data_IF_085204430573
#
_entry.id   IF_085204430573
#
_cell.length_a   1.000
_cell.length_b   1.000
_cell.length_c   1.000
_cell.angle_alpha   90.00
_cell.angle_beta   90.00
_cell.angle_gamma   90.00
#
_symmetry.space_group_name_H-M   'P 1'
#
loop_
_entity.id
_entity.type
_entity.pdbx_description
1 polymer ?
#
# COMPACT_ATOMS: atom_id res chain seq x y z
N UNK A 1 -11.06 -4.07 73.92
CA UNK A 1 -10.90 -5.40 73.44
C UNK A 1 -11.97 -5.59 71.93
N UNK A 2 -11.12 -5.39 71.03
CA UNK A 2 -10.59 -6.10 69.89
C UNK A 2 -11.16 -7.21 69.69
N UNK A 3 -11.94 -7.13 68.90
CA UNK A 3 -11.89 -8.46 67.62
C UNK A 3 -11.82 -7.53 65.94
N UNK A 4 -11.03 -8.13 65.41
CA UNK A 4 -10.03 -7.91 64.33
C UNK A 4 -10.91 -7.75 63.12
N UNK A 5 -10.17 -6.86 62.43
CA UNK A 5 -10.52 -6.16 61.14
C UNK A 5 -10.07 -8.16 60.23
N UNK A 6 -11.25 -8.72 59.96
CA UNK A 6 -11.56 -9.47 59.13
C UNK A 6 -11.11 -9.09 57.56
N UNK A 7 -9.69 -9.64 57.16
CA UNK A 7 -9.09 -9.55 55.75
C UNK A 7 -9.96 -10.76 54.98
N UNK A 8 -10.75 -9.94 54.19
CA UNK A 8 -11.45 -11.16 53.16
C UNK A 8 -10.39 -11.44 52.26
N UNK A 9 -10.21 -12.99 52.34
CA UNK A 9 -9.13 -13.64 51.56
C UNK A 9 -10.08 -13.63 50.09
N UNK A 10 -9.46 -12.75 49.25
CA UNK A 10 -9.61 -12.79 47.97
C UNK A 10 -8.82 -13.73 47.36
N UNK A 11 -9.35 -15.17 46.78
CA UNK A 11 -8.70 -16.07 46.40
C UNK A 11 -8.22 -15.54 44.97
N UNK A 12 -6.82 -15.90 45.21
CA UNK A 12 -5.71 -15.36 43.88
C UNK A 12 -6.00 -16.44 42.99
N UNK A 13 -7.31 -16.04 41.86
CA UNK A 13 -6.93 -17.25 40.57
C UNK A 13 -5.68 -17.19 39.89
N UNK A 14 -5.18 -18.03 40.21
CA UNK A 14 -4.00 -18.26 39.46
C UNK A 14 -4.25 -18.70 37.76
N UNK A 15 -3.11 -18.47 36.99
CA UNK A 15 -2.76 -19.17 36.02
C UNK A 15 -3.77 -20.79 36.00
N UNK A 16 -4.52 -20.94 34.89
CA UNK A 16 -5.35 -22.00 34.65
C UNK A 16 -6.88 -21.63 35.50
N UNK A 17 -7.16 -21.19 36.21
CA UNK A 17 -8.27 -20.41 36.97
C UNK A 17 -9.10 -20.80 35.75
N UNK A 18 -9.33 -19.81 34.47
CA UNK A 18 -9.90 -19.87 33.57
C UNK A 18 -10.90 -20.95 33.44
N UNK A 19 -12.39 -20.62 33.33
CA UNK A 19 -13.87 -21.17 32.74
C UNK A 19 -12.40 -21.98 31.70
N UNK A 20 -13.04 -23.37 31.81
CA UNK A 20 -12.67 -24.37 30.63
C UNK A 20 -13.64 -23.75 29.64
N UNK A 21 -13.02 -22.49 28.45
CA UNK A 21 -13.54 -22.18 27.51
C UNK A 21 -13.94 -23.79 26.56
N UNK A 22 -15.40 -23.83 26.66
CA UNK A 22 -16.07 -25.01 26.13
C UNK A 22 -16.00 -24.86 24.81
N UNK A 23 -15.46 -25.59 23.96
CA UNK A 23 -14.77 -25.45 22.75
C UNK A 23 -16.05 -24.85 21.74
N UNK A 24 -16.44 -23.30 21.50
CA UNK A 24 -17.06 -22.45 21.00
C UNK A 24 -15.88 -22.60 20.16
N UNK A 25 -16.22 -23.17 18.94
CA UNK A 25 -15.39 -23.16 17.84
C UNK A 25 -14.97 -21.81 17.15
N UNK A 26 -13.62 -21.44 17.40
CA UNK A 26 -13.23 -19.89 16.86
C UNK A 26 -13.62 -19.85 15.38
N UNK A 27 -14.99 -19.21 15.18
CA UNK A 27 -14.92 -19.38 14.16
C UNK A 27 -13.63 -18.01 13.21
N UNK A 28 -13.26 -18.92 12.70
CA UNK A 28 -11.96 -17.85 11.67
C UNK A 28 -12.64 -18.10 10.62
N UNK A 29 -11.86 -16.46 9.76
CA UNK A 29 -12.45 -16.38 8.60
C UNK A 29 -11.27 -17.07 7.72
N UNK A 30 -11.63 -17.96 6.67
CA UNK A 30 -10.81 -18.22 6.07
C UNK A 30 -9.58 -17.39 5.68
N UNK A 31 -8.79 -17.87 5.57
CA UNK A 31 -7.37 -17.11 5.22
C UNK A 31 -7.11 -16.78 3.49
N UNK A 32 -7.06 -16.10 2.73
CA UNK A 32 -6.34 -16.17 1.68
C UNK A 32 -5.69 -17.27 1.81
N UNK A 33 -5.45 -18.13 0.72
CA UNK A 33 -4.64 -19.36 0.81
C UNK A 33 -3.86 -19.10 0.07
N UNK A 34 -3.69 -17.82 -1.25
CA UNK A 34 -3.14 -17.69 -2.50
C UNK A 34 -2.37 -16.59 -1.62
N UNK A 35 -0.96 -16.48 -1.93
CA UNK A 35 -0.41 -15.35 -2.35
C UNK A 35 -0.10 -14.56 -3.95
N UNK A 36 -0.36 -13.04 -4.42
CA UNK A 36 -0.12 -13.13 -5.40
C UNK A 36 1.95 -12.89 -5.18
N UNK A 37 1.67 -13.76 -6.22
CA UNK A 37 3.19 -13.33 -7.04
C UNK A 37 3.27 -12.58 -7.91
N UNK A 38 4.59 -11.90 -7.56
CA UNK A 38 5.16 -11.29 -9.14
C UNK A 38 4.73 -11.44 -10.14
N UNK A 39 3.99 -10.83 -11.22
CA UNK A 39 3.61 -11.24 -12.68
C UNK A 39 3.98 -10.13 -13.52
N UNK A 40 5.31 -10.38 -14.31
CA UNK A 40 5.93 -9.70 -15.45
C UNK A 40 4.97 -8.31 -15.82
N UNK A 41 5.15 -7.07 -16.05
CA UNK A 41 3.89 -6.49 -16.81
C UNK A 41 4.30 -6.51 -18.47
N UNK A 42 2.58 -6.54 -18.96
CA UNK A 42 3.06 -7.08 -20.19
C UNK A 42 3.61 -5.70 -21.10
N UNK A 43 4.32 -6.41 -21.81
CA UNK A 43 5.64 -5.12 -22.77
C UNK A 43 4.44 -5.45 -23.99
N UNK A 44 3.86 -4.54 -24.56
CA UNK A 44 3.96 -4.48 -25.96
C UNK A 44 4.24 -4.50 -26.93
N UNK A 45 3.47 -5.28 -27.72
CA UNK A 45 4.11 -5.36 -29.46
C UNK A 45 4.23 -4.33 -29.86
N UNK A 46 5.29 -4.35 -30.88
CA UNK A 46 5.70 -3.32 -31.72
C UNK A 46 4.73 -2.56 -32.59
N UNK A 47 3.75 -3.39 -33.23
CA UNK A 47 2.40 -3.46 -33.84
C UNK A 47 1.43 -2.03 -32.96
N UNK A 48 1.57 -2.71 -31.81
CA UNK A 48 0.75 -1.66 -30.61
C UNK A 48 0.66 -1.47 -29.41
N UNK A 49 2.05 -1.03 -29.45
CA UNK A 49 3.01 0.39 -28.91
C UNK A 49 2.43 1.76 -29.56
N UNK A 50 2.68 2.06 -30.55
CA UNK A 50 2.11 3.34 -31.02
C UNK A 50 3.04 4.60 -30.68
N UNK A 51 2.80 5.74 -30.15
CA UNK A 51 3.69 6.53 -30.00
C UNK A 51 4.23 6.60 -28.47
N UNK A 52 5.39 5.89 -27.94
CA UNK A 52 6.22 5.99 -26.80
C UNK A 52 7.06 6.53 -26.56
N UNK A 53 7.54 7.01 -27.41
CA UNK A 53 8.90 7.72 -27.03
C UNK A 53 8.63 8.62 -25.84
N UNK A 54 8.03 9.69 -25.88
CA UNK A 54 8.21 9.91 -24.64
C UNK A 54 7.85 9.37 -23.57
N UNK A 55 7.21 8.38 -23.13
CA UNK A 55 6.89 7.73 -22.23
C UNK A 55 8.62 7.11 -21.75
N UNK A 56 9.15 6.23 -22.80
CA UNK A 56 10.58 6.09 -22.86
C UNK A 56 11.85 6.81 -21.85
N UNK A 57 11.28 8.72 -22.40
CA UNK A 57 12.44 9.49 -22.03
C UNK A 57 12.30 10.19 -20.45
N UNK A 58 10.54 9.71 -19.66
CA UNK A 58 9.76 10.22 -19.04
C UNK A 58 10.81 9.03 -17.80
N UNK A 59 10.66 7.43 -18.45
CA UNK A 59 11.13 6.83 -17.47
C UNK A 59 12.57 6.52 -17.48
N UNK A 60 13.35 7.02 -17.94
CA UNK A 60 14.57 7.60 -17.81
C UNK A 60 15.02 8.80 -17.04
N UNK A 61 14.41 9.33 -16.84
CA UNK A 61 14.70 10.46 -16.17
C UNK A 61 13.69 10.42 -14.64
N UNK A 62 12.98 9.27 -14.40
CA UNK A 62 12.62 8.72 -13.27
C UNK A 62 14.01 7.75 -12.76
N UNK A 63 14.13 7.01 -13.42
CA UNK A 63 15.45 6.04 -12.99
C UNK A 63 16.27 6.91 -12.47
N UNK A 64 17.28 8.18 -13.32
CA UNK A 64 18.02 9.15 -12.89
C UNK A 64 17.48 9.62 -11.41
N UNK A 65 16.64 10.00 -11.64
CA UNK A 65 15.98 10.54 -10.12
C UNK A 65 16.25 9.59 -8.84
N UNK A 66 15.80 8.16 -9.12
CA UNK A 66 16.08 7.12 -7.90
C UNK A 66 17.38 7.27 -7.63
N UNK A 67 18.03 6.90 -8.91
CA UNK A 67 19.88 6.72 -9.05
C UNK A 67 20.33 8.20 -8.13
N UNK A 68 19.81 9.27 -7.86
CA UNK A 68 20.41 10.51 -7.00
C UNK A 68 19.40 10.90 -5.88
N UNK A 69 18.49 10.09 -5.27
CA UNK A 69 17.44 10.27 -4.19
C UNK A 69 17.84 10.30 -3.02
N UNK A 70 19.67 9.51 -2.73
CA UNK A 70 20.40 9.37 -1.53
C UNK A 70 20.70 10.81 -1.46
N UNK A 71 21.47 11.90 -2.53
CA UNK A 71 21.54 12.84 -2.49
C UNK A 71 21.13 14.21 -3.16
N UNK A 72 19.95 14.13 -3.71
CA UNK A 72 18.84 15.16 -4.06
C UNK A 72 17.56 15.01 -3.71
N UNK A 73 17.31 14.13 -2.83
CA UNK A 73 16.06 13.66 -2.39
C UNK A 73 14.64 13.67 -3.32
N UNK A 74 13.39 14.15 -3.00
CA UNK A 74 12.50 14.03 -3.57
C UNK A 74 12.37 14.54 -4.72
N UNK A 75 12.03 13.86 -6.08
CA UNK A 75 11.75 14.47 -7.60
C UNK A 75 10.42 14.05 -8.30
N UNK A 76 9.63 15.07 -8.80
CA UNK A 76 8.24 15.25 -9.21
C UNK A 76 8.52 14.53 -11.02
N UNK A 77 7.78 14.42 -11.53
CA UNK A 77 7.95 14.21 -12.65
C UNK A 77 6.37 14.09 -13.61
N UNK A 78 6.20 15.04 -14.22
CA UNK A 78 4.75 15.26 -14.84
C UNK A 78 4.19 14.08 -16.08
N UNK A 79 3.21 13.25 -15.68
CA UNK A 79 2.47 12.87 -16.48
C UNK A 79 1.71 13.72 -17.41
N UNK A 80 1.12 15.08 -17.77
CA UNK A 80 0.05 15.86 -18.15
C UNK A 80 0.43 16.17 -19.35
N UNK A 81 1.74 16.06 -19.20
CA UNK A 81 2.41 16.24 -20.87
C UNK A 81 2.88 15.17 -21.69
N UNK A 82 2.43 13.55 -21.41
CA UNK A 82 2.49 12.66 -22.46
C UNK A 82 1.18 12.51 -23.06
N UNK A 83 1.33 12.09 -24.39
CA UNK A 83 0.64 11.25 -25.53
C UNK A 83 0.08 10.40 -24.90
N UNK A 84 -1.58 10.09 -24.97
CA UNK A 84 -2.27 8.84 -24.89
C UNK A 84 -1.46 7.42 -24.77
N UNK A 85 -0.53 7.41 -25.55
CA UNK A 85 0.45 5.83 -25.72
C UNK A 85 0.77 6.13 -24.59
N UNK A 86 1.83 7.03 -24.67
CA UNK A 86 2.87 6.89 -23.41
C UNK A 86 2.25 6.69 -22.04
N UNK A 87 0.83 7.63 -22.23
CA UNK A 87 0.44 7.72 -20.42
C UNK A 87 -0.20 6.00 -20.54
N UNK A 88 -0.58 5.34 -21.66
CA UNK A 88 -0.87 3.66 -21.38
C UNK A 88 -0.18 2.89 -21.17
N UNK A 89 1.47 3.12 -21.67
CA UNK A 89 2.56 2.42 -21.30
C UNK A 89 3.26 2.69 -20.21
N UNK A 90 3.20 3.93 -19.56
CA UNK A 90 3.81 4.14 -18.13
C UNK A 90 2.39 3.42 -17.60
N UNK A 91 1.39 3.41 -17.11
CA UNK A 91 0.40 2.83 -16.75
C UNK A 91 0.08 1.37 -16.28
N UNK A 92 0.81 0.90 -17.50
CA UNK A 92 0.64 -0.28 -17.32
C UNK A 92 2.24 -1.55 -16.81
N UNK A 93 3.39 -0.57 -17.42
CA UNK A 93 4.52 -1.02 -16.46
C UNK A 93 4.26 -0.48 -15.50
N UNK A 94 4.07 0.69 -14.48
CA UNK A 94 4.35 0.97 -13.06
C UNK A 94 3.86 -0.15 -12.27
N UNK A 95 2.39 -0.29 -12.37
CA UNK A 95 1.81 -1.57 -12.04
C UNK A 95 1.38 -0.50 -10.50
N UNK A 96 0.69 -1.44 -9.58
CA UNK A 96 -0.16 -0.57 -8.17
C UNK A 96 0.58 -1.06 -6.91
N UNK A 97 1.45 -1.13 -6.38
CA UNK A 97 1.79 -0.88 -4.57
C UNK A 97 0.52 -1.08 -3.67
N UNK A 98 1.11 -1.38 -2.61
CA UNK A 98 0.59 -1.74 -1.80
C UNK A 98 -0.26 -0.45 -0.80
N UNK A 99 0.11 0.61 -0.47
CA UNK A 99 -0.04 1.85 -0.46
C UNK A 99 -1.16 2.52 -1.00
N UNK A 100 -1.84 3.04 -0.76
CA UNK A 100 -2.79 4.31 -1.40
C UNK A 100 -3.02 5.28 -0.20
N UNK A 101 -3.33 6.67 -0.96
CA UNK A 101 -4.05 7.33 -0.09
C UNK A 101 -5.02 8.44 -0.52
N UNK A 102 -5.81 8.68 0.18
CA UNK A 102 -6.56 10.01 -0.65
C UNK A 102 -6.96 11.06 -0.21
N UNK A 103 -7.31 12.07 -0.85
CA UNK A 103 -7.29 13.10 0.26
C UNK A 103 -8.76 14.24 -0.62
N UNK A 104 -9.43 13.70 0.62
CA UNK A 104 -10.92 14.56 0.41
C UNK A 104 -11.21 15.46 1.31
N UNK A 105 -12.47 16.22 0.68
CA UNK A 105 -13.08 16.94 1.87
C UNK A 105 -13.38 18.31 1.18
N UNK A 106 -14.48 19.07 2.37
CA UNK A 106 -15.33 20.20 1.42
C UNK A 106 -14.48 21.24 1.00
N UNK A 107 -13.55 21.49 1.90
CA UNK A 107 -12.12 22.55 1.06
C UNK A 107 -11.71 22.56 0.02
N UNK A 108 -11.84 20.81 -0.43
CA UNK A 108 -11.46 20.78 -2.34
C UNK A 108 -12.42 21.24 -3.28
N UNK A 109 -12.14 22.49 -3.80
CA UNK A 109 -13.22 22.51 -4.68
C UNK A 109 -13.11 21.94 -6.32
N UNK A 110 -12.51 21.27 -5.97
CA UNK A 110 -12.16 19.93 -6.89
C UNK A 110 -12.54 17.96 -6.59
N UNK A 111 -12.93 17.35 -7.86
CA UNK A 111 -12.90 15.82 -7.29
C UNK A 111 -11.68 15.18 -6.54
N UNK A 112 -11.93 14.17 -5.59
CA UNK A 112 -10.92 13.73 -4.48
C UNK A 112 -9.50 13.35 -5.04
N UNK A 113 -8.37 13.81 -4.83
CA UNK A 113 -6.94 13.21 -4.75
C UNK A 113 -6.76 12.00 -4.67
N UNK A 114 -6.53 10.75 -5.45
CA UNK A 114 -5.86 9.94 -5.62
C UNK A 114 -4.30 9.82 -5.39
N UNK A 115 -3.88 9.05 -4.62
CA UNK A 115 -2.19 8.98 -4.53
C UNK A 115 -1.93 7.27 -4.58
N UNK A 116 -1.38 6.90 -5.34
CA UNK A 116 -1.24 5.30 -5.20
C UNK A 116 0.31 5.29 -5.10
N UNK A 117 1.28 4.31 -4.16
CA UNK A 117 1.95 3.59 -4.66
C UNK A 117 2.35 2.41 -5.64
N UNK A 118 3.12 2.84 -6.10
CA UNK A 118 3.29 1.78 -7.70
C UNK A 118 4.21 0.38 -6.75
N UNK A 119 4.18 0.15 -7.87
CA UNK A 119 5.11 -1.32 -7.21
C UNK A 119 6.51 -1.25 -6.89
N UNK A 120 7.15 -0.50 -7.24
CA UNK A 120 8.30 -0.01 -6.92
C UNK A 120 8.63 0.70 -5.79
N UNK A 121 8.73 0.62 -4.55
CA UNK A 121 8.71 1.13 -3.49
C UNK A 121 9.39 2.97 -3.52
N UNK A 122 8.08 3.49 -2.65
CA UNK A 122 9.38 5.09 -3.31
C UNK A 122 8.90 5.71 -4.26
N UNK A 123 7.96 5.09 -5.06
CA UNK A 123 7.64 6.07 -6.46
C UNK A 123 6.05 6.14 -6.20
N UNK A 124 5.52 7.31 -6.09
CA UNK A 124 4.20 7.49 -5.92
C UNK A 124 3.36 8.32 -7.27
N UNK A 125 2.24 7.67 -7.44
CA UNK A 125 1.54 8.85 -8.42
C UNK A 125 0.74 9.75 -7.72
N UNK A 126 0.23 10.47 -8.27
CA UNK A 126 -1.10 11.65 -7.76
C UNK A 126 -1.75 11.97 -8.41
#
# INVERSE_FOLDING_TARGET
MSDSDRISVVSFFGPGSQPQETEDSFQYMSMPAAMETYHQPQVPEPEDAGDIEPALKLLQQVLLGLQQYATQGNAIFPLMSLNPDSLRLVNQMMGVGEVSATIDGAALEASPIHIQELVMAGLWRG
#
